data_IF_417439239574
#
_entry.id   IF_417439239574
#
_cell.length_a   1.000
_cell.length_b   1.000
_cell.length_c   1.000
_cell.angle_alpha   90.00
_cell.angle_beta   90.00
_cell.angle_gamma   90.00
#
_symmetry.space_group_name_H-M   'P 1'
#
loop_
_entity.id
_entity.type
_entity.pdbx_description
1 polymer ?
#
# COMPACT_ATOMS: atom_id res chain seq x y z
N UNK A 1 22.97 -11.75 -15.40
CA UNK A 1 22.25 -13.15 -14.82
C UNK A 1 20.02 -12.69 -15.81
N UNK A 2 20.31 -13.00 -16.46
CA UNK A 2 19.57 -12.57 -17.62
C UNK A 2 17.58 -13.38 -16.89
N UNK A 3 17.10 -12.52 -16.78
CA UNK A 3 15.44 -13.42 -16.27
C UNK A 3 14.86 -13.16 -17.11
N UNK A 4 14.25 -14.69 -18.32
CA UNK A 4 13.65 -14.87 -19.02
C UNK A 4 12.34 -15.07 -18.41
N UNK A 5 11.10 -14.61 -19.13
CA UNK A 5 9.57 -14.71 -18.71
C UNK A 5 9.09 -15.26 -20.20
N UNK A 6 9.01 -16.77 -19.89
CA UNK A 6 8.19 -17.52 -20.40
C UNK A 6 6.59 -17.63 -20.52
N UNK A 7 5.47 -17.15 -21.08
CA UNK A 7 4.31 -16.84 -20.95
C UNK A 7 3.48 -17.60 -22.13
N UNK A 8 2.88 -19.18 -21.56
CA UNK A 8 2.28 -20.24 -22.63
C UNK A 8 0.78 -19.33 -23.11
N UNK A 9 0.72 -19.90 -24.26
CA UNK A 9 -0.60 -18.96 -24.33
C UNK A 9 -1.57 -19.95 -24.37
N UNK A 10 -2.56 -19.96 -23.61
CA UNK A 10 -3.72 -21.05 -23.45
C UNK A 10 -4.57 -19.97 -23.84
N UNK A 11 -5.81 -20.72 -24.41
CA UNK A 11 -6.77 -19.88 -24.89
C UNK A 11 -8.07 -19.23 -23.88
N UNK A 12 -9.00 -18.08 -24.22
CA UNK A 12 -9.92 -17.62 -23.30
C UNK A 12 -10.84 -18.29 -22.60
N UNK A 13 -10.50 -18.81 -21.17
CA UNK A 13 -11.79 -19.13 -20.52
C UNK A 13 -12.23 -17.67 -20.11
N UNK A 14 -13.57 -17.06 -19.17
CA UNK A 14 -13.56 -16.21 -18.63
C UNK A 14 -13.68 -16.76 -17.17
N UNK A 15 -12.72 -16.25 -16.78
CA UNK A 15 -12.15 -16.91 -15.18
C UNK A 15 -12.41 -18.00 -14.89
N UNK A 16 -10.59 -18.10 -14.80
CA UNK A 16 -10.00 -19.57 -14.08
C UNK A 16 -9.48 -18.80 -13.18
N UNK A 17 -9.35 -19.96 -11.85
CA UNK A 17 -8.10 -19.82 -11.21
C UNK A 17 -7.12 -19.76 -11.75
N UNK A 18 -5.92 -18.83 -10.89
CA UNK A 18 -4.50 -18.61 -11.39
C UNK A 18 -3.63 -20.13 -11.10
N UNK A 19 -3.20 -20.16 -12.12
CA UNK A 19 -2.50 -21.71 -12.57
C UNK A 19 -1.70 -21.09 -11.87
N UNK A 20 -0.33 -21.86 -11.10
CA UNK A 20 0.97 -21.45 -10.54
C UNK A 20 1.92 -21.26 -11.63
N UNK A 21 2.11 -20.08 -11.21
CA UNK A 21 3.53 -19.47 -12.18
C UNK A 21 4.85 -20.53 -11.77
N UNK A 22 5.51 -21.08 -12.44
CA UNK A 22 6.43 -21.88 -12.47
C UNK A 22 7.85 -21.42 -12.95
N UNK A 23 8.72 -20.61 -11.75
CA UNK A 23 10.00 -20.32 -12.34
C UNK A 23 10.71 -21.21 -12.64
N UNK A 24 11.44 -21.41 -13.44
CA UNK A 24 12.23 -22.12 -14.14
C UNK A 24 13.56 -21.59 -13.95
N UNK A 25 14.09 -21.18 -12.75
CA UNK A 25 15.81 -20.99 -12.80
C UNK A 25 16.55 -21.88 -13.98
N UNK A 26 17.34 -21.42 -14.60
CA UNK A 26 18.44 -22.67 -15.54
C UNK A 26 19.51 -22.01 -15.20
N UNK A 27 19.67 -23.63 -14.75
CA UNK A 27 21.44 -23.58 -13.90
C UNK A 27 22.13 -23.54 -15.48
N UNK A 28 23.34 -22.96 -15.06
CA UNK A 28 24.33 -23.63 -16.26
C UNK A 28 25.00 -24.87 -16.03
N UNK A 29 24.66 -25.59 -17.29
CA UNK A 29 25.38 -26.89 -17.05
C UNK A 29 26.97 -26.62 -17.01
N UNK A 30 27.72 -26.76 -15.75
CA UNK A 30 29.06 -27.50 -15.84
C UNK A 30 29.58 -27.83 -14.50
N UNK A 31 29.12 -29.26 -14.54
CA UNK A 31 30.14 -29.75 -13.11
C UNK A 31 31.72 -29.36 -12.95
N UNK A 32 31.72 -28.41 -11.92
CA UNK A 32 33.18 -27.91 -11.08
C UNK A 32 33.03 -27.84 -9.83
N UNK A 33 33.26 -28.40 -8.81
CA UNK A 33 33.03 -27.81 -7.98
C UNK A 33 33.72 -26.88 -6.82
N UNK A 34 32.88 -26.22 -6.35
CA UNK A 34 33.56 -24.83 -5.88
C UNK A 34 32.37 -24.80 -4.64
N UNK A 35 32.93 -24.82 -3.81
CA UNK A 35 32.55 -24.21 -2.48
C UNK A 35 32.12 -22.47 -2.27
N UNK A 36 30.55 -22.66 -1.75
CA UNK A 36 29.85 -21.34 -1.60
C UNK A 36 30.75 -20.19 -0.91
N UNK A 37 30.62 -18.91 -1.60
CA UNK A 37 31.61 -17.95 -0.72
C UNK A 37 30.75 -17.72 0.45
N UNK A 38 31.81 -17.20 1.23
CA UNK A 38 31.38 -16.71 2.65
C UNK A 38 31.49 -15.00 1.99
N UNK A 39 30.14 -14.85 1.92
CA UNK A 39 30.36 -13.37 2.09
C UNK A 39 30.98 -12.44 3.29
N UNK A 40 32.32 -12.08 3.62
CA UNK A 40 32.56 -11.42 4.53
C UNK A 40 32.27 -10.02 4.42
N UNK A 41 31.65 -9.99 5.47
CA UNK A 41 31.11 -8.37 5.47
C UNK A 41 32.10 -7.05 5.95
N UNK A 42 33.04 -7.20 6.07
CA UNK A 42 34.21 -6.26 7.11
C UNK A 42 35.33 -5.52 6.40
N UNK A 43 34.69 -5.38 5.19
CA UNK A 43 35.31 -4.08 4.14
C UNK A 43 34.62 -3.50 3.78
N UNK A 44 33.46 -2.13 4.46
CA UNK A 44 32.97 -0.81 4.58
C UNK A 44 32.97 -0.07 5.17
N UNK A 45 33.70 0.12 5.95
CA UNK A 45 34.32 1.18 6.88
C UNK A 45 35.92 1.83 6.89
N UNK A 46 35.70 2.82 5.46
CA UNK A 46 36.62 4.01 5.67
C UNK A 46 35.79 4.84 5.14
N UNK A 47 36.24 5.59 5.40
CA UNK A 47 35.56 7.57 5.28
C UNK A 47 35.35 8.00 3.65
N UNK A 48 34.04 8.12 3.50
CA UNK A 48 33.86 8.62 2.14
C UNK A 48 32.30 9.33 2.21
N UNK A 49 33.02 10.83 1.81
CA UNK A 49 32.12 11.80 1.55
C UNK A 49 31.19 11.18 0.36
N UNK A 50 30.31 10.76 0.45
CA UNK A 50 29.16 9.95 -0.86
C UNK A 50 28.05 11.18 -0.48
N UNK A 51 27.98 12.41 -1.40
CA UNK A 51 27.03 12.90 -2.09
C UNK A 51 26.09 11.37 -2.34
N UNK A 52 24.90 11.00 -1.69
CA UNK A 52 24.25 9.95 -1.97
C UNK A 52 23.20 10.28 -3.32
N UNK A 53 23.99 9.78 -4.05
CA UNK A 53 22.86 10.00 -5.55
C UNK A 53 21.79 8.83 -5.22
N UNK A 54 20.66 9.90 -5.23
CA UNK A 54 19.00 8.98 -5.26
C UNK A 54 19.46 9.09 -6.68
N UNK A 55 18.99 7.95 -6.81
CA UNK A 55 18.32 6.93 -8.10
C UNK A 55 17.25 8.00 -9.06
N UNK A 56 17.25 8.46 -9.91
CA UNK A 56 16.11 9.10 -10.37
C UNK A 56 14.68 7.88 -10.83
N UNK A 57 13.19 8.85 -10.41
CA UNK A 57 12.44 8.04 -10.75
C UNK A 57 11.91 7.14 -11.87
N UNK A 58 11.93 5.77 -11.89
CA UNK A 58 12.39 5.21 -13.05
C UNK A 58 10.86 5.42 -13.89
N UNK A 59 9.97 6.19 -13.59
CA UNK A 59 8.95 6.77 -14.50
C UNK A 59 8.35 8.34 -13.96
N UNK A 60 7.85 9.25 -15.42
CA UNK A 60 7.19 10.37 -14.45
C UNK A 60 6.50 10.01 -13.69
N UNK A 61 6.89 9.22 -12.31
CA UNK A 61 5.58 8.97 -11.34
C UNK A 61 5.09 9.83 -10.87
N UNK A 62 5.47 11.18 -10.67
CA UNK A 62 5.20 12.55 -10.32
C UNK A 62 4.49 13.16 -11.38
N UNK A 63 4.59 13.31 -12.91
CA UNK A 63 3.78 13.67 -13.31
C UNK A 63 2.62 12.91 -14.07
N UNK A 64 2.40 11.98 -13.75
CA UNK A 64 1.59 11.01 -14.07
C UNK A 64 -0.04 11.74 -14.89
N UNK A 65 -0.66 11.57 -15.52
CA UNK A 65 -1.73 12.17 -16.01
C UNK A 65 -3.22 11.29 -15.68
N UNK A 66 -2.74 10.18 -15.09
CA UNK A 66 -3.77 9.12 -14.64
C UNK A 66 -3.54 8.63 -13.10
N UNK A 67 -4.41 8.36 -12.74
CA UNK A 67 -4.02 7.90 -11.11
C UNK A 67 -3.28 6.71 -11.33
N UNK A 68 -2.44 6.49 -10.22
CA UNK A 68 -1.36 5.61 -10.34
C UNK A 68 -1.81 4.14 -9.55
N UNK A 69 -1.65 3.27 -9.41
CA UNK A 69 -1.71 2.06 -8.44
C UNK A 69 -0.59 2.07 -7.83
N UNK A 70 -0.44 1.66 -6.30
CA UNK A 70 0.44 1.44 -5.67
C UNK A 70 0.12 0.04 -4.86
N UNK A 71 0.93 -1.01 -5.45
CA UNK A 71 0.76 -2.27 -4.60
C UNK A 71 1.70 -2.72 -3.13
N UNK A 72 0.84 -3.21 -2.49
CA UNK A 72 1.26 -2.94 -0.93
C UNK A 72 2.03 -4.47 -1.08
N UNK A 73 2.95 -4.17 -0.38
CA UNK A 73 4.03 -5.48 -0.22
C UNK A 73 4.56 -5.31 1.36
N UNK A 74 4.10 -6.29 2.46
CA UNK A 74 4.18 -6.62 2.93
C UNK A 74 5.19 -7.73 3.37
N UNK A 75 6.30 -7.30 4.21
CA UNK A 75 7.76 -8.21 4.10
C UNK A 75 7.24 -8.92 6.00
N UNK A 76 5.92 -9.60 6.51
CA UNK A 76 6.18 -9.62 7.36
C UNK A 76 6.23 -11.43 7.85
N UNK A 77 6.74 -12.33 8.51
CA UNK A 77 6.47 -13.24 8.97
C UNK A 77 4.99 -14.15 8.93
N UNK A 78 3.93 -13.48 8.79
CA UNK A 78 2.54 -14.25 9.18
C UNK A 78 2.01 -13.31 7.62
N UNK A 79 2.76 -12.74 6.60
CA UNK A 79 2.02 -13.00 5.39
C UNK A 79 2.94 -13.95 4.68
N UNK A 80 3.85 -14.69 4.74
CA UNK A 80 4.47 -15.71 4.20
C UNK A 80 4.76 -17.35 5.46
N UNK A 81 3.81 -18.07 5.50
CA UNK A 81 3.41 -18.99 6.11
C UNK A 81 4.33 -20.48 5.44
N UNK A 82 4.87 -20.81 6.47
CA UNK A 82 5.50 -22.43 6.23
C UNK A 82 7.11 -22.06 6.07
N UNK A 83 8.46 -21.17 5.60
CA UNK A 83 9.25 -21.38 5.37
C UNK A 83 9.92 -20.27 5.71
N UNK A 84 11.19 -20.17 6.91
CA UNK A 84 12.21 -19.50 7.43
C UNK A 84 12.05 -18.35 6.84
N UNK A 85 13.36 -17.23 7.02
CA UNK A 85 13.86 -15.86 6.81
C UNK A 85 13.46 -15.61 5.12
N UNK A 86 14.30 -16.65 4.76
CA UNK A 86 15.26 -16.71 2.98
C UNK A 86 13.78 -17.31 2.36
N UNK A 87 12.65 -17.54 2.56
CA UNK A 87 11.77 -18.04 1.66
C UNK A 87 10.84 -16.71 1.64
N UNK A 88 10.26 -16.12 2.99
CA UNK A 88 9.64 -14.92 2.92
C UNK A 88 10.00 -13.46 2.22
N UNK A 89 11.70 -13.82 1.90
CA UNK A 89 11.84 -12.74 0.87
C UNK A 89 12.39 -12.73 -0.62
N UNK A 90 12.38 -14.35 -0.42
CA UNK A 90 11.72 -14.56 -1.99
C UNK A 90 10.30 -14.54 -2.79
N UNK A 91 9.47 -14.72 -1.56
CA UNK A 91 7.92 -14.90 -1.71
C UNK A 91 7.78 -13.67 -2.23
N UNK A 92 8.12 -12.21 -1.12
CA UNK A 92 7.78 -10.92 -1.44
C UNK A 92 8.32 -10.38 -2.62
N UNK A 93 9.41 -10.78 -3.38
CA UNK A 93 10.08 -10.65 -4.51
C UNK A 93 9.24 -10.95 -5.82
N UNK A 94 9.03 -12.37 -5.33
CA UNK A 94 7.94 -12.94 -6.15
C UNK A 94 6.48 -12.40 -6.74
N UNK A 95 6.23 -11.92 -5.62
CA UNK A 95 4.73 -10.78 -5.35
C UNK A 95 4.80 -10.00 -6.04
N UNK A 96 6.09 -8.92 -5.68
CA UNK A 96 6.42 -8.00 -6.52
C UNK A 96 6.54 -7.72 -7.69
N UNK A 97 7.35 -8.50 -8.23
CA UNK A 97 7.22 -9.00 -9.63
C UNK A 97 5.96 -9.39 -10.56
N UNK A 98 5.07 -10.21 -9.64
CA UNK A 98 3.62 -10.23 -10.43
C UNK A 98 2.60 -9.09 -10.56
N UNK A 99 2.84 -7.98 -9.24
CA UNK A 99 2.06 -6.71 -9.06
C UNK A 99 2.51 -6.22 -10.22
N UNK A 100 4.10 -5.90 -10.59
CA UNK A 100 4.68 -5.01 -11.85
C UNK A 100 3.54 -5.53 -12.89
N UNK A 101 3.63 -6.95 -12.73
CA UNK A 101 3.04 -7.88 -14.26
C UNK A 101 1.45 -7.44 -14.16
N UNK A 102 0.86 -6.99 -13.46
CA UNK A 102 -0.31 -7.03 -13.11
C UNK A 102 -0.61 -5.62 -13.20
N UNK A 103 0.42 -4.33 -13.63
CA UNK A 103 0.11 -3.19 -14.11
C UNK A 103 0.36 -2.15 -12.59
N UNK A 104 1.38 -2.60 -11.43
CA UNK A 104 1.68 -1.89 -10.13
C UNK A 104 2.41 -0.65 -11.31
N UNK A 105 2.02 0.80 -10.62
CA UNK A 105 3.07 1.53 -10.64
C UNK A 105 4.38 1.56 -9.83
N UNK A 106 3.92 1.09 -8.64
CA UNK A 106 4.93 1.47 -7.78
C UNK A 106 5.04 0.61 -6.80
N UNK A 107 5.47 -0.27 -5.99
CA UNK A 107 5.56 -1.44 -5.05
C UNK A 107 5.67 -0.72 -4.01
N UNK A 108 4.67 -0.66 -2.73
CA UNK A 108 5.26 0.17 -1.30
C UNK A 108 5.14 -1.36 -0.28
N UNK A 109 7.05 -1.09 0.21
CA UNK A 109 7.37 -2.12 0.93
C UNK A 109 7.43 -1.74 2.06
N UNK A 110 7.05 -2.49 2.98
CA UNK A 110 6.87 -2.22 4.68
C UNK A 110 7.33 -3.51 5.43
N UNK A 111 7.96 -3.30 6.01
CA UNK A 111 8.49 -4.63 7.08
C UNK A 111 7.57 -4.56 8.47
N UNK A 112 6.73 -3.56 8.92
CA UNK A 112 5.80 -4.05 10.16
C UNK A 112 4.47 -3.73 9.74
N UNK A 113 3.70 -4.21 11.00
CA UNK A 113 2.50 -4.53 10.04
C UNK A 113 1.91 -2.92 10.81
N UNK A 114 0.96 -2.45 9.60
CA UNK A 114 0.09 -1.64 10.02
C UNK A 114 -1.40 -1.83 10.41
N UNK A 115 -2.03 -3.02 11.13
CA UNK A 115 -2.94 -3.35 11.55
C UNK A 115 -3.05 -2.93 12.90
N UNK A 116 -4.57 -2.67 13.18
CA UNK A 116 -4.43 -2.23 14.82
C UNK A 116 -4.19 -3.11 16.09
N UNK A 117 -3.36 -2.50 16.85
CA UNK A 117 -2.79 -3.75 17.90
C UNK A 117 -1.52 -4.46 17.11
N UNK A 118 -0.81 -4.08 16.07
CA UNK A 118 0.30 -4.42 15.90
C UNK A 118 2.02 -4.15 17.01
N UNK A 119 2.51 -4.70 17.40
CA UNK A 119 3.61 -4.78 18.03
C UNK A 119 5.09 -4.46 17.08
N UNK A 120 5.49 -2.67 17.33
CA UNK A 120 6.74 -2.11 16.62
C UNK A 120 7.91 -3.74 16.63
N UNK A 121 8.52 -3.38 15.61
CA UNK A 121 9.83 -4.21 15.46
C UNK A 121 11.00 -3.47 15.52
N UNK A 122 12.16 -3.67 15.85
CA UNK A 122 13.66 -2.76 16.13
C UNK A 122 13.91 -2.67 14.70
N UNK A 123 14.42 -1.53 14.35
CA UNK A 123 14.98 -1.41 12.90
C UNK A 123 15.62 -1.71 12.59
N UNK A 124 16.46 -2.66 13.25
CA UNK A 124 17.64 -4.12 12.69
C UNK A 124 16.41 -5.20 11.83
N UNK A 125 15.56 -5.16 12.37
CA UNK A 125 15.08 -5.91 12.24
C UNK A 125 14.00 -6.01 10.79
N UNK A 126 13.74 -4.39 10.75
CA UNK A 126 12.80 -3.90 9.97
C UNK A 126 13.95 -3.95 8.47
N UNK A 127 14.66 -3.21 8.89
CA UNK A 127 15.86 -3.24 7.86
C UNK A 127 16.55 -4.83 7.14
N UNK A 128 16.53 -5.72 8.01
CA UNK A 128 16.97 -7.14 7.57
C UNK A 128 15.69 -8.00 6.72
N UNK A 129 14.23 -7.69 7.23
CA UNK A 129 13.22 -7.68 6.27
C UNK A 129 13.16 -7.13 5.02
N UNK A 130 13.56 -5.40 4.93
CA UNK A 130 12.73 -4.86 3.41
C UNK A 130 14.35 -4.70 2.44
N UNK A 131 15.14 -4.86 3.23
CA UNK A 131 16.65 -4.01 2.23
C UNK A 131 16.55 -4.85 1.46
N UNK A 132 16.22 -6.59 1.76
CA UNK A 132 17.02 -7.37 0.20
C UNK A 132 15.94 -7.43 -0.55
N UNK A 133 14.95 -7.02 -0.13
CA UNK A 133 13.77 -7.19 -1.53
C UNK A 133 13.76 -6.06 -1.94
N UNK A 134 13.76 -4.45 -1.28
CA UNK A 134 14.30 -3.52 -2.25
C UNK A 134 15.27 -3.95 -3.15
N UNK A 135 16.44 -3.58 -2.39
CA UNK A 135 17.85 -3.96 -4.13
C UNK A 135 17.14 -5.02 -4.60
N UNK A 136 16.33 -6.20 -4.52
CA UNK A 136 16.06 -7.12 -5.71
C UNK A 136 14.58 -6.48 -6.58
N UNK A 137 13.90 -5.46 -5.95
CA UNK A 137 12.87 -5.11 -6.67
C UNK A 137 12.77 -3.69 -7.49
N UNK A 138 14.10 -3.31 -7.26
CA UNK A 138 15.11 -1.86 -8.23
C UNK A 138 15.66 -2.36 -8.99
N UNK A 139 16.03 -3.83 -8.98
CA UNK A 139 16.69 -4.23 -10.27
C UNK A 139 15.37 -4.45 -11.75
N UNK A 140 14.29 -4.61 -11.01
CA UNK A 140 12.98 -4.99 -12.02
C UNK A 140 12.56 -3.49 -12.96
N UNK A 141 13.08 -2.22 -12.26
CA UNK A 141 12.56 -0.99 -13.20
C UNK A 141 11.28 -0.22 -12.27
N UNK A 142 10.85 -0.65 -11.48
CA UNK A 142 9.73 0.04 -10.94
C UNK A 142 10.15 1.06 -10.01
N UNK A 143 8.99 1.98 -9.61
CA UNK A 143 8.97 2.83 -8.86
C UNK A 143 8.68 2.00 -7.50
N UNK A 144 9.37 2.49 -6.25
CA UNK A 144 9.60 1.62 -4.76
C UNK A 144 9.39 2.86 -4.01
N UNK A 145 8.24 2.51 -3.07
CA UNK A 145 8.19 2.81 -1.73
C UNK A 145 8.22 2.88 -0.42
N UNK A 146 9.44 2.94 0.25
CA UNK A 146 9.19 2.50 1.30
C UNK A 146 7.89 2.59 2.65
N UNK A 147 7.48 1.99 3.18
CA UNK A 147 6.56 2.00 4.76
C UNK A 147 7.34 2.08 5.45
N UNK A 148 7.65 3.08 6.34
CA UNK A 148 8.64 3.01 7.42
C UNK A 148 8.06 4.60 8.25
N UNK A 149 8.29 4.35 9.82
CA UNK A 149 8.01 5.42 10.59
C UNK A 149 9.79 5.69 10.90
N UNK A 150 11.15 4.56 10.70
CA UNK A 150 11.89 4.81 11.00
C UNK A 150 13.26 5.69 10.47
N UNK A 151 13.52 6.95 10.31
CA UNK A 151 14.34 8.03 9.85
C UNK A 151 15.78 6.96 9.74
N UNK A 152 15.98 5.86 9.91
CA UNK A 152 17.15 5.24 9.83
C UNK A 152 17.27 3.82 8.68
N UNK A 153 15.54 3.45 8.77
CA UNK A 153 15.25 2.74 7.88
C UNK A 153 14.85 3.47 6.93
N UNK A 154 14.60 4.50 6.50
CA UNK A 154 14.60 5.36 5.34
C UNK A 154 15.38 6.17 4.87
N UNK A 155 16.57 6.27 5.30
CA UNK A 155 17.62 6.20 4.79
C UNK A 155 18.63 5.09 4.05
N UNK A 156 18.38 3.87 4.26
CA UNK A 156 18.87 2.91 4.23
C UNK A 156 18.04 2.26 3.00
N UNK A 157 16.64 2.29 2.92
CA UNK A 157 15.98 2.00 2.03
C UNK A 157 16.45 2.85 0.70
N UNK A 158 16.32 4.26 0.73
CA UNK A 158 16.45 5.28 -0.14
C UNK A 158 17.98 4.81 -0.76
N UNK A 159 19.12 4.23 0.41
CA UNK A 159 20.70 4.08 -0.49
C UNK A 159 20.29 2.49 -1.24
N UNK A 160 19.17 1.91 -0.97
CA UNK A 160 18.66 0.57 -1.31
C UNK A 160 18.52 0.37 -2.54
N UNK A 161 17.81 1.50 -3.18
CA UNK A 161 17.06 1.89 -4.20
C UNK A 161 15.45 2.06 -4.29
N UNK A 162 14.80 2.58 -3.41
CA UNK A 162 13.49 3.07 -2.67
C UNK A 162 13.44 4.37 -3.28
N UNK A 163 12.28 4.79 -3.98
CA UNK A 163 12.22 6.54 -4.31
C UNK A 163 11.35 7.43 -3.66
N UNK A 164 10.69 6.55 -2.90
CA UNK A 164 9.50 7.51 -2.14
C UNK A 164 9.65 6.96 -0.60
N UNK A 165 9.10 7.65 0.37
CA UNK A 165 8.95 7.43 1.96
C UNK A 165 7.03 7.68 2.39
N UNK A 166 7.19 6.57 2.56
CA UNK A 166 5.37 6.17 3.17
C UNK A 166 5.53 6.35 4.60
N UNK A 167 5.15 7.63 4.80
CA UNK A 167 5.15 7.23 6.58
C UNK A 167 3.94 7.82 7.22
N UNK A 168 3.73 6.42 7.79
CA UNK A 168 2.21 6.67 8.39
C UNK A 168 1.86 7.01 9.85
N UNK A 169 3.07 7.85 10.60
CA UNK A 169 3.25 8.36 11.94
C UNK A 169 2.52 9.49 12.02
N UNK A 170 1.58 9.94 10.85
CA UNK A 170 0.75 11.26 11.31
C UNK A 170 1.39 12.43 12.07
N UNK A 171 0.37 12.81 13.33
CA UNK A 171 0.88 14.08 13.79
C UNK A 171 1.84 13.62 14.92
N UNK A 172 2.18 12.41 14.90
CA UNK A 172 3.65 11.98 15.89
C UNK A 172 4.65 11.52 15.14
N UNK A 173 5.18 12.41 13.81
CA UNK A 173 5.62 12.40 12.88
C UNK A 173 7.28 12.78 13.63
N UNK A 174 8.53 12.33 13.44
CA UNK A 174 9.76 12.81 14.91
C UNK A 174 10.34 13.47 13.76
N UNK A 175 11.26 14.63 14.53
CA UNK A 175 11.77 16.08 14.13
C UNK A 175 13.07 14.82 13.24
N UNK A 176 13.39 14.00 13.95
CA UNK A 176 14.50 13.29 12.88
C UNK A 176 14.00 12.41 11.71
N UNK A 177 12.90 12.13 11.28
CA UNK A 177 12.35 12.04 10.22
C UNK A 177 11.89 12.85 9.25
N UNK A 178 11.44 14.16 10.10
CA UNK A 178 11.51 15.78 8.94
C UNK A 178 12.63 16.19 8.49
N UNK A 179 13.65 16.14 9.27
CA UNK A 179 15.79 16.21 8.96
C UNK A 179 15.50 15.45 7.66
N UNK A 180 15.27 14.18 7.92
CA UNK A 180 15.58 12.87 6.97
C UNK A 180 14.87 13.34 5.67
N UNK A 181 13.36 13.45 5.54
CA UNK A 181 13.30 14.01 4.35
C UNK A 181 13.63 15.07 4.03
N UNK A 182 14.49 16.67 4.42
CA UNK A 182 15.08 17.64 3.76
C UNK A 182 16.31 17.27 3.55
N UNK A 183 16.79 16.46 3.95
CA UNK A 183 18.05 15.82 3.63
C UNK A 183 17.95 15.14 2.55
N UNK A 184 17.38 14.01 2.33
CA UNK A 184 17.26 13.03 1.04
C UNK A 184 16.95 13.88 -0.37
N UNK A 185 15.56 14.76 0.29
CA UNK A 185 14.88 15.72 -0.87
C UNK A 185 14.11 14.46 -2.18
N UNK A 186 13.45 13.41 -1.52
CA UNK A 186 13.00 12.41 -2.37
C UNK A 186 11.77 12.63 -2.09
N UNK A 187 10.33 12.15 -2.93
CA UNK A 187 9.10 12.23 -2.74
C UNK A 187 8.42 11.52 -1.22
N UNK A 188 7.61 12.14 -0.76
CA UNK A 188 6.89 12.01 1.02
C UNK A 188 5.79 11.91 0.77
N UNK A 189 5.26 10.37 1.50
CA UNK A 189 3.70 10.56 1.64
C UNK A 189 3.38 10.87 3.03
N UNK A 190 3.30 11.78 3.26
CA UNK A 190 2.96 12.71 4.44
C UNK A 190 1.08 12.21 4.90
N UNK A 191 0.96 11.51 5.64
CA UNK A 191 -0.43 10.80 6.11
C UNK A 191 -0.86 11.40 7.30
N UNK A 192 -2.10 11.72 7.31
CA UNK A 192 -2.37 11.93 8.23
C UNK A 192 -3.38 11.01 9.37
N UNK A 193 -2.33 10.90 10.82
CA UNK A 193 -3.05 9.92 11.80
C UNK A 193 -3.18 10.55 13.13
N UNK A 194 -3.86 10.29 14.13
CA UNK A 194 -3.78 10.55 15.20
C UNK A 194 -3.65 9.44 16.26
N UNK A 195 -2.34 9.40 16.88
CA UNK A 195 -2.19 8.45 17.86
C UNK A 195 -1.32 7.21 17.23
N UNK A 196 -1.76 6.16 17.81
CA UNK A 196 -1.02 5.41 17.83
C UNK A 196 -1.50 3.83 17.21
N UNK A 197 -0.78 2.68 16.60
CA UNK A 197 -2.14 1.66 16.25
C UNK A 197 -3.22 1.13 17.36
N UNK A 198 -2.52 1.53 18.45
CA UNK A 198 -3.13 1.18 19.85
C UNK A 198 -3.98 1.80 20.82
N UNK A 199 -3.98 3.34 20.11
CA UNK A 199 -4.50 4.59 20.85
C UNK A 199 -5.87 5.11 19.05
N UNK A 200 -5.31 5.07 18.42
CA UNK A 200 -6.50 5.98 17.26
C UNK A 200 -7.48 5.51 17.08
N UNK A 201 -7.87 4.17 17.65
CA UNK A 201 -9.70 4.05 17.66
C UNK A 201 -10.25 5.36 18.96
N UNK A 202 -9.35 5.42 19.80
CA UNK A 202 -10.06 6.93 21.13
C UNK A 202 -10.15 8.02 20.75
N UNK A 203 -9.13 8.34 19.26
CA UNK A 203 -9.08 9.70 19.17
C UNK A 203 -9.38 10.05 17.87
N UNK A 204 -10.54 9.33 17.85
CA UNK A 204 -11.77 9.50 16.46
C UNK A 204 -12.78 10.85 16.49
N UNK A 205 -12.54 11.61 17.23
CA UNK A 205 -12.78 12.80 17.54
C UNK A 205 -12.84 13.89 16.87
N UNK A 206 -13.82 14.30 16.53
CA UNK A 206 -13.77 15.79 15.49
C UNK A 206 -14.98 16.54 15.71
N UNK A 207 -15.12 17.76 16.89
CA UNK A 207 -15.76 18.56 17.14
C UNK A 207 -16.05 19.14 16.68
N UNK A 208 -15.68 20.24 14.97
CA UNK A 208 -15.37 21.15 14.31
C UNK A 208 -15.82 19.93 12.60
N UNK A 209 -15.83 18.85 13.11
CA UNK A 209 -16.19 17.78 11.59
C UNK A 209 -14.39 17.67 10.88
N UNK A 210 -14.77 15.89 10.34
CA UNK A 210 -13.36 15.96 10.14
C UNK A 210 -12.69 16.11 9.01
N UNK A 211 -12.94 16.81 7.81
CA UNK A 211 -13.17 17.15 6.91
C UNK A 211 -12.15 18.65 7.53
N UNK A 212 -12.61 19.55 7.82
CA UNK A 212 -12.07 20.77 8.74
C UNK A 212 -10.92 20.29 9.51
N UNK A 213 -11.05 19.40 10.62
CA UNK A 213 -9.74 18.99 10.95
C UNK A 213 -8.72 18.49 10.70
N UNK A 214 -8.82 17.45 9.59
CA UNK A 214 -8.06 16.54 8.76
C UNK A 214 -7.22 17.64 7.75
N UNK A 215 -7.75 18.39 7.46
CA UNK A 215 -7.20 19.51 6.54
C UNK A 215 -6.80 20.63 7.33
N UNK A 216 -6.78 20.86 8.60
CA UNK A 216 -6.13 21.98 8.99
C UNK A 216 -4.79 20.80 9.64
N UNK A 217 -5.16 19.87 10.44
CA UNK A 217 -4.09 19.17 11.01
C UNK A 217 -3.07 18.57 9.83
N UNK A 218 -3.27 18.33 8.65
CA UNK A 218 -2.23 18.28 7.21
C UNK A 218 -1.35 19.71 7.12
N UNK A 219 -2.38 20.73 6.72
CA UNK A 219 -1.66 21.52 6.51
C UNK A 219 -0.56 22.27 7.86
N UNK A 220 -0.86 22.08 8.79
CA UNK A 220 0.31 22.33 10.21
C UNK A 220 1.15 20.96 10.06
N UNK A 221 1.32 19.87 9.72
CA UNK A 221 2.20 18.68 9.39
C UNK A 221 2.68 19.35 8.24
N UNK A 222 2.31 19.60 6.86
CA UNK A 222 2.95 20.59 5.70
C UNK A 222 4.05 21.63 6.36
N UNK A 223 3.57 21.99 7.26
CA UNK A 223 4.24 23.34 7.28
C UNK A 223 5.19 23.11 8.17
N UNK A 224 5.80 22.25 8.76
CA UNK A 224 6.94 21.75 9.75
C UNK A 224 7.37 20.91 8.49
N UNK A 225 7.64 20.62 7.70
CA UNK A 225 8.21 19.67 6.66
C UNK A 225 8.50 21.10 5.53
N UNK A 226 7.67 21.81 5.17
CA UNK A 226 8.80 23.08 4.23
C UNK A 226 9.49 24.11 5.18
N UNK A 227 9.43 23.98 6.48
CA UNK A 227 10.11 25.01 7.28
C UNK A 227 11.24 24.22 7.58
N UNK A 228 11.34 23.17 7.48
CA UNK A 228 12.49 22.17 7.54
C UNK A 228 13.46 22.03 6.17
N UNK A 229 12.98 22.67 5.22
CA UNK A 229 13.10 22.62 3.40
C UNK A 229 13.14 21.54 2.97
N UNK A 230 11.93 20.84 2.90
CA UNK A 230 11.51 20.00 2.62
C UNK A 230 10.47 20.63 1.23
N UNK A 231 10.96 20.25 -0.40
CA UNK A 231 10.61 20.90 -1.32
C UNK A 231 9.10 20.59 -1.39
N UNK A 232 8.39 21.39 -2.00
CA UNK A 232 6.93 21.45 -1.61
C UNK A 232 6.10 20.52 -2.92
N UNK A 233 7.00 20.31 -3.99
CA UNK A 233 6.99 18.90 -5.03
C UNK A 233 6.72 17.88 -4.50
N UNK A 234 7.95 17.52 -3.22
CA UNK A 234 8.45 16.36 -2.63
C UNK A 234 7.07 15.58 -2.24
N UNK A 235 6.07 16.53 -1.03
CA UNK A 235 4.93 16.37 -0.61
C UNK A 235 3.80 15.78 -1.06
N UNK A 236 3.48 14.67 -1.03
CA UNK A 236 2.05 13.47 -1.08
C UNK A 236 1.28 13.60 0.19
N UNK A 237 0.26 14.48 -0.21
CA UNK A 237 -0.72 13.69 1.22
C UNK A 237 -2.15 12.84 1.03
N UNK A 238 -2.19 12.28 2.36
CA UNK A 238 -2.81 11.18 2.53
C UNK A 238 -3.68 11.25 4.03
N UNK A 239 -4.81 11.60 3.46
CA UNK A 239 -5.72 11.77 4.41
C UNK A 239 -6.47 10.99 5.60
N UNK A 240 -5.26 9.80 5.28
CA UNK A 240 -5.48 8.47 6.59
C UNK A 240 -6.63 8.15 6.84
N UNK A 241 -7.57 7.57 5.88
CA UNK A 241 -9.21 6.44 5.87
C UNK A 241 -8.43 5.74 7.11
N UNK A 242 -9.58 5.08 8.06
CA UNK A 242 -9.37 4.39 8.90
C UNK A 242 -8.07 4.19 9.68
N UNK A 243 -7.58 5.32 9.99
CA UNK A 243 -6.55 6.08 10.79
C UNK A 243 -7.28 7.18 11.95
N UNK A 244 -7.35 6.63 13.17
CA UNK A 244 -8.31 7.68 13.90
C UNK A 244 -9.18 8.05 13.40
N UNK A 245 -9.83 7.40 12.89
CA UNK A 245 -11.47 7.79 12.26
C UNK A 245 -12.66 6.71 12.06
N UNK A 246 -13.89 7.01 12.43
CA UNK A 246 -14.78 6.40 12.74
C UNK A 246 -15.95 6.56 12.13
N UNK A 247 -16.95 5.79 12.40
CA UNK A 247 -18.79 5.78 11.84
C UNK A 247 -18.49 6.25 10.17
N UNK A 248 -19.08 7.28 9.88
CA UNK A 248 -18.77 8.14 8.38
C UNK A 248 -18.24 8.79 7.83
N UNK A 249 -16.63 9.34 9.59
CA UNK A 249 -15.99 10.22 8.73
C UNK A 249 -14.98 9.48 7.43
N UNK A 250 -14.42 8.19 6.73
CA UNK A 250 -13.51 8.03 6.35
C UNK A 250 -14.84 8.44 4.53
N UNK A 251 -16.06 8.34 4.69
CA UNK A 251 -16.48 8.66 3.50
C UNK A 251 -16.99 9.77 3.57
N UNK A 252 -17.03 10.82 4.46
CA UNK A 252 -17.38 12.61 4.82
C UNK A 252 -15.71 12.89 4.10
N UNK A 253 -14.63 12.45 4.05
CA UNK A 253 -13.14 12.32 3.86
C UNK A 253 -12.86 12.22 2.82
N UNK A 254 -13.47 11.17 2.16
CA UNK A 254 -13.99 10.75 0.35
C UNK A 254 -15.04 11.40 -0.26
N UNK A 255 -15.75 12.05 0.17
CA UNK A 255 -16.54 12.88 -0.44
C UNK A 255 -15.51 14.33 -0.77
N UNK A 256 -15.14 14.85 0.54
CA UNK A 256 -14.32 15.94 -0.10
C UNK A 256 -13.03 15.98 -0.37
N UNK A 257 -12.79 15.12 -1.53
CA UNK A 257 -11.66 14.93 -2.08
C UNK A 257 -11.05 16.11 -2.90
N UNK A 258 -12.08 17.26 -3.57
CA UNK A 258 -11.55 18.66 -4.00
C UNK A 258 -11.29 19.45 -2.92
N UNK A 259 -11.68 19.52 -1.94
CA UNK A 259 -11.13 20.26 -0.81
C UNK A 259 -9.25 19.88 0.01
N UNK A 260 -9.30 18.39 -0.17
CA UNK A 260 -7.81 18.07 -0.05
C UNK A 260 -6.89 18.11 -1.09
N UNK A 261 -7.33 18.35 -1.91
CA UNK A 261 -6.41 18.29 -3.52
C UNK A 261 -6.53 20.30 -3.38
N UNK A 262 -6.89 20.94 -3.04
CA UNK A 262 -7.35 22.26 -3.05
C UNK A 262 -6.02 22.64 -2.07
N UNK A 263 -5.23 22.03 -1.33
CA UNK A 263 -4.18 22.09 -0.51
C UNK A 263 -2.50 21.76 -1.28
N UNK A 264 -2.70 21.71 -2.78
CA UNK A 264 -2.33 21.70 -3.82
C UNK A 264 -1.03 21.23 -3.85
N UNK A 265 -0.94 19.90 -3.21
CA UNK A 265 -0.33 18.72 -3.53
C UNK A 265 -0.93 17.56 -3.83
N UNK A 266 -0.06 16.78 -4.63
CA UNK A 266 -0.98 15.09 -4.74
C UNK A 266 -1.13 14.36 -3.81
N UNK A 267 -2.53 13.84 -4.30
CA UNK A 267 -3.39 13.05 -3.06
C UNK A 267 -2.84 11.71 -3.18
N UNK A 268 -2.35 10.95 -2.35
CA UNK A 268 -2.86 9.24 -2.49
C UNK A 268 -4.17 9.00 -1.29
N UNK A 269 -4.58 8.16 -2.16
CA UNK A 269 -6.15 7.09 -1.40
C UNK A 269 -5.56 6.04 -0.95
N UNK A 270 -5.85 5.96 0.32
CA UNK A 270 -5.60 4.25 0.92
C UNK A 270 -7.01 3.90 1.53
N UNK A 271 -7.19 3.52 0.81
CA UNK A 271 -8.92 2.62 1.07
C UNK A 271 -8.98 1.43 0.93
N UNK A 272 -8.27 0.69 0.94
CA UNK A 272 -8.13 -0.92 0.43
C UNK A 272 -8.78 -1.69 1.48
N UNK A 273 -9.76 -2.61 1.50
CA UNK A 273 -10.32 -3.54 2.52
C UNK A 273 -10.33 -3.11 3.91
N UNK A 274 -10.27 -1.55 4.07
CA UNK A 274 -10.44 -0.86 5.23
C UNK A 274 -12.06 -1.14 5.91
N UNK A 275 -12.21 -0.95 7.67
CA UNK A 275 -13.52 -1.13 7.72
C UNK A 275 -14.50 -0.44 7.38
N UNK A 276 -14.34 0.75 7.29
CA UNK A 276 -15.40 1.43 6.75
C UNK A 276 -15.71 0.92 5.58
N UNK A 277 -15.67 0.10 4.42
CA UNK A 277 -16.00 -0.65 3.45
C UNK A 277 -16.60 -1.72 3.98
N UNK A 278 -16.06 -2.49 4.67
CA UNK A 278 -16.86 -3.51 5.97
C UNK A 278 -17.88 -3.22 6.09
N UNK A 279 -18.05 -2.01 7.23
CA UNK A 279 -19.10 -1.63 7.61
C UNK A 279 -20.61 -1.24 6.58
N UNK A 280 -19.79 -0.38 5.46
CA UNK A 280 -21.08 -0.54 4.21
C UNK A 280 -21.33 -1.65 4.15
N UNK A 281 -20.79 -2.61 3.74
CA UNK A 281 -21.23 -3.85 3.24
C UNK A 281 -22.40 -4.74 3.74
N UNK A 282 -21.52 -4.76 5.50
CA UNK A 282 -22.70 -5.40 6.02
C UNK A 282 -24.03 -4.98 6.98
N UNK A 283 -23.58 -3.34 6.42
CA UNK A 283 -25.30 -2.83 6.66
C UNK A 283 -26.04 -3.06 5.89
N UNK A 284 -25.60 -2.99 4.30
CA UNK A 284 -26.70 -3.96 3.12
C UNK A 284 -26.71 -5.27 3.10
N UNK A 285 -25.75 -5.88 3.80
CA UNK A 285 -26.28 -7.18 4.03
C UNK A 285 -27.42 -7.73 5.33
N UNK A 286 -27.02 -6.90 6.02
CA UNK A 286 -28.22 -6.88 7.48
C UNK A 286 -29.29 -6.35 7.06
N UNK A 287 -29.43 -5.47 5.48
CA UNK A 287 -30.97 -5.02 5.52
C UNK A 287 -31.01 -5.58 4.23
N UNK A 288 -30.69 -6.17 3.49
CA UNK A 288 -31.48 -7.42 2.67
C UNK A 288 -31.72 -8.56 3.44
N UNK A 289 -31.33 -9.23 4.37
CA UNK A 289 -31.41 -10.20 5.30
C UNK A 289 -33.02 -9.85 5.71
N UNK A 290 -32.92 -8.76 6.49
CA UNK A 290 -34.38 -8.38 7.02
C UNK A 290 -35.61 -8.08 6.11
N UNK A 291 -35.08 -7.37 4.70
CA UNK A 291 -35.97 -7.65 3.87
C UNK A 291 -36.65 -9.45 3.33
N UNK A 292 -35.82 -10.25 3.07
CA UNK A 292 -35.80 -11.86 2.93
C UNK A 292 -36.75 -11.95 3.92
N UNK A 293 -36.57 -11.70 5.70
CA UNK A 293 -37.08 -12.26 6.48
C UNK A 293 -39.09 -12.04 6.61
N UNK A 294 -38.91 -10.23 6.32
CA UNK A 294 -39.98 -9.90 6.07
C UNK A 294 -40.98 -10.52 4.73
N UNK A 295 -40.29 -11.22 3.66
CA UNK A 295 -40.77 -11.85 2.86
C UNK A 295 -41.24 -13.05 2.90
N UNK A 296 -41.19 -13.54 4.27
CA UNK A 296 -41.31 -14.87 4.63
C UNK A 296 -40.30 -15.91 4.14
N UNK A 297 -39.30 -15.82 3.68
CA UNK A 297 -38.11 -16.56 3.21
C UNK A 297 -37.19 -16.76 4.39
N UNK A 298 -37.01 -18.00 5.40
CA UNK A 298 -36.31 -18.44 6.12
C UNK A 298 -34.93 -19.37 5.62
N UNK A 299 -34.27 -19.38 6.41
CA UNK A 299 -32.89 -20.14 6.27
C UNK A 299 -33.30 -21.68 6.51
N UNK A 300 -34.54 -22.18 6.85
CA UNK A 300 -35.01 -23.36 6.93
C UNK A 300 -35.49 -24.15 5.41
N UNK A 301 -35.81 -22.94 4.76
CA UNK A 301 -36.77 -23.57 3.65
C UNK A 301 -35.68 -23.78 2.53
N UNK A 302 -34.16 -23.21 3.02
CA UNK A 302 -32.98 -22.89 2.00
C UNK A 302 -32.15 -24.17 1.89
N UNK A 303 -31.14 -24.90 1.12
CA UNK A 303 -30.65 -25.55 0.89
C UNK A 303 -29.14 -25.09 1.76
N UNK A 304 -27.99 -26.28 2.04
CA UNK A 304 -27.40 -26.05 2.94
C UNK A 304 -26.05 -24.45 2.23
N UNK A 305 -26.23 -24.72 1.05
CA UNK A 305 -25.71 -23.30 0.36
C UNK A 305 -25.83 -22.12 0.84
N UNK A 306 -27.59 -21.84 0.71
CA UNK A 306 -27.63 -20.91 1.37
C UNK A 306 -28.04 -20.05 2.53
N UNK A 307 -27.85 -21.66 2.90
CA UNK A 307 -28.05 -21.53 4.61
C UNK A 307 -26.43 -20.88 5.38
N UNK A 308 -25.41 -21.08 4.69
CA UNK A 308 -24.27 -20.68 4.94
C UNK A 308 -24.11 -19.39 4.24
N UNK A 309 -24.49 -18.67 3.19
CA UNK A 309 -24.82 -17.68 2.57
C UNK A 309 -26.03 -16.46 3.48
N UNK A 310 -26.80 -17.37 3.90
CA UNK A 310 -27.71 -16.52 5.15
C UNK A 310 -26.65 -16.59 6.66
N UNK A 311 -26.22 -16.66 7.15
CA UNK A 311 -24.95 -16.97 7.81
C UNK A 311 -24.11 -16.05 7.83
N UNK A 312 -23.75 -15.81 6.38
CA UNK A 312 -22.46 -14.67 6.14
C UNK A 312 -22.82 -13.21 6.29
N UNK A 313 -24.86 -13.01 6.18
CA UNK A 313 -25.00 -11.67 5.93
C UNK A 313 -25.14 -11.22 7.11
N UNK A 314 -25.26 -11.63 8.33
CA UNK A 314 -25.09 -11.60 9.87
C UNK A 314 -23.47 -11.00 10.25
N UNK A 315 -22.86 -11.43 9.62
CA UNK A 315 -21.10 -11.06 9.83
C UNK A 315 -20.55 -10.36 8.73
N UNK A 316 -19.32 -9.60 9.26
CA UNK A 316 -18.23 -8.82 8.81
C UNK A 316 -17.53 -8.81 8.01
N UNK A 317 -17.99 -8.74 6.17
CA UNK A 317 -17.00 -9.48 5.09
C UNK A 317 -15.67 -9.61 5.40
N UNK A 318 -15.05 -10.81 5.30
CA UNK A 318 -13.35 -10.89 5.83
C UNK A 318 -13.14 -9.69 5.06
N UNK A 319 -11.33 -9.52 5.02
CA UNK A 319 -11.25 -8.85 4.22
C UNK A 319 -10.62 -8.87 2.48
N UNK A 320 -10.29 -9.97 2.58
CA UNK A 320 -10.42 -10.82 1.17
C UNK A 320 -11.39 -10.93 0.70
N UNK A 321 -12.75 -10.04 0.72
CA UNK A 321 -14.07 -10.55 0.48
C UNK A 321 -14.79 -9.17 0.64
N UNK A 322 -13.78 -8.28 0.32
CA UNK A 322 -14.15 -6.46 0.36
C UNK A 322 -13.15 -6.25 -1.41
N UNK A 323 -12.89 -6.95 -2.25
CA UNK A 323 -12.24 -6.53 -3.34
C UNK A 323 -12.75 -5.63 -4.40
N UNK A 324 -14.10 -6.09 -4.57
CA UNK A 324 -14.93 -5.55 -5.62
C UNK A 324 -15.42 -4.05 -4.79
N UNK A 325 -15.53 -3.90 -3.51
CA UNK A 325 -16.08 -2.67 -2.85
C UNK A 325 -15.07 -1.84 -2.67
N UNK A 326 -13.47 -2.30 -2.47
CA UNK A 326 -12.30 -1.74 -2.72
C UNK A 326 -12.40 -0.72 -3.94
N UNK A 327 -12.10 -1.72 -5.43
CA UNK A 327 -12.26 -1.44 -6.79
C UNK A 327 -12.87 -0.34 -7.17
N UNK A 328 -14.56 -0.22 -6.64
CA UNK A 328 -15.57 0.32 -6.59
C UNK A 328 -15.04 1.86 -6.14
N UNK A 329 -14.22 1.79 -4.76
CA UNK A 329 -13.61 2.94 -4.14
C UNK A 329 -12.69 4.13 -5.24
N UNK A 330 -11.51 2.93 -5.79
CA UNK A 330 -10.80 3.33 -6.34
C UNK A 330 -11.26 3.93 -7.88
N UNK A 331 -12.30 3.35 -8.49
CA UNK A 331 -13.16 4.04 -9.89
C UNK A 331 -13.14 5.53 -9.34
N UNK A 332 -13.96 5.81 -7.88
CA UNK A 332 -14.70 7.09 -7.63
C UNK A 332 -13.63 7.89 -7.41
N UNK A 333 -12.63 7.39 -6.51
CA UNK A 333 -11.34 8.55 -6.19
C UNK A 333 -10.35 8.91 -7.51
N UNK A 334 -10.17 7.89 -8.45
CA UNK A 334 -9.18 8.01 -9.72
C UNK A 334 -10.29 9.56 -10.69
N UNK A 335 -11.67 8.91 -10.42
CA UNK A 335 -12.67 9.52 -11.42
C UNK A 335 -12.45 11.44 -10.74
N UNK A 336 -12.20 11.14 -9.80
CA UNK A 336 -11.76 12.91 -9.23
C UNK A 336 -9.85 12.88 -9.63
N UNK A 337 -9.24 11.84 -10.32
CA UNK A 337 -7.98 12.51 -10.23
C UNK A 337 -7.10 12.67 -9.42
N UNK A 338 -7.11 11.94 -8.02
CA UNK A 338 -6.02 12.00 -7.18
C UNK A 338 -4.74 11.24 -7.93
N UNK A 339 -3.81 11.36 -7.36
CA UNK A 339 -2.13 11.41 -7.90
C UNK A 339 -2.14 9.63 -7.63
N UNK A 340 -2.56 8.81 -6.92
CA UNK A 340 -2.75 7.37 -6.90
C UNK A 340 -3.54 6.79 -5.72
N UNK A 341 -3.44 5.26 -5.71
CA UNK A 341 -4.25 4.48 -5.11
C UNK A 341 -3.66 3.37 -4.08
N UNK A 342 -3.03 3.81 -3.04
CA UNK A 342 -2.28 2.11 -2.77
C UNK A 342 -3.44 1.33 -1.86
N UNK A 343 -2.94 -0.29 -2.88
CA UNK A 343 -4.14 -1.07 -2.65
C UNK A 343 -3.46 -2.28 -2.08
N UNK A 344 -4.65 -3.72 -2.20
CA UNK A 344 -3.84 -5.07 -1.84
C UNK A 344 -4.34 -5.87 -3.28
N UNK A 345 -5.14 -5.72 -4.19
CA UNK A 345 -5.33 -5.96 -5.49
C UNK A 345 -5.05 -5.16 -6.25
N UNK A 346 -4.39 -5.62 -7.07
CA UNK A 346 -3.96 -4.55 -7.68
C UNK A 346 -4.50 -5.04 -9.47
N UNK A 347 -4.93 -6.49 -9.54
CA UNK A 347 -5.80 -6.49 -10.99
C UNK A 347 -7.17 -5.60 -10.97
N UNK A 348 -7.96 -5.86 -9.67
CA UNK A 348 -9.18 -5.04 -9.84
C UNK A 348 -8.83 -3.56 -9.54
N UNK A 349 -8.11 -2.95 -9.10
CA UNK A 349 -7.74 -1.59 -9.23
C UNK A 349 -7.07 -0.87 -10.72
N UNK A 350 -6.55 -1.58 -11.31
CA UNK A 350 -6.26 -1.64 -12.78
C UNK A 350 -7.20 -1.44 -13.18
N UNK A 351 -8.05 -2.37 -13.62
CA UNK A 351 -9.56 -2.06 -13.98
C UNK A 351 -10.30 -0.79 -13.67
N UNK A 352 -10.37 -0.69 -12.32
CA UNK A 352 -11.04 0.48 -12.01
C UNK A 352 -10.56 2.15 -12.09
N UNK A 353 -9.35 2.04 -12.19
CA UNK A 353 -8.65 3.27 -12.88
C UNK A 353 -9.01 3.61 -14.13
N UNK A 354 -8.45 2.46 -14.94
CA UNK A 354 -8.60 2.25 -16.36
C UNK A 354 -10.21 2.84 -16.70
N UNK A 355 -10.90 2.28 -16.30
CA UNK A 355 -12.65 2.56 -16.32
C UNK A 355 -12.74 3.91 -15.76
N UNK A 356 -12.41 4.92 -14.65
CA UNK A 356 -12.54 6.29 -14.44
C UNK A 356 -11.32 7.24 -15.08
N UNK A 357 -10.59 6.79 -16.17
CA UNK A 357 -9.44 7.14 -17.15
C UNK A 357 -10.34 7.14 -18.17
N UNK A 358 -10.70 6.44 -18.56
CA UNK A 358 -12.06 6.52 -19.89
C UNK A 358 -12.64 7.96 -19.79
N UNK A 359 -13.44 7.42 -18.39
CA UNK A 359 -14.50 8.17 -18.15
C UNK A 359 -14.02 10.08 -18.30
N UNK A 360 -13.35 9.96 -17.91
CA UNK A 360 -12.53 11.46 -17.35
C UNK A 360 -12.01 11.86 -18.89
N UNK A 361 -11.49 11.24 -20.00
CA UNK A 361 -10.95 11.53 -21.18
C UNK A 361 -12.35 12.39 -22.01
N UNK A 362 -13.37 11.97 -21.67
CA UNK A 362 -14.85 12.83 -22.11
C UNK A 362 -15.59 13.33 -21.30
N UNK A 363 -14.94 14.12 -20.51
CA UNK A 363 -15.44 14.93 -19.44
C UNK A 363 -14.94 16.20 -19.85
#
# INVERSE_FOLDING_TARGET
MQILLVVSPESPRRYPNPAPITLLIAAPSTAANMAAPQIRYDKFMTESTHTTRVAPLPCDALAAERTLVMGILNVTPDSFSDGGQHYAATDAIARAARMIAEGASIIDIGGESARPGAVRISVEEEQRRILPVIEAVAQMGTTISVDTMNPQTARAAIAAGAHIINDISGLNVSDEMIETAAELQVPYILMHARGTSQTMDSLAEYPRGVVTEVVEELTGLRERFLAAGVLPQNLILDPGLGFAKGGMQDWELLAAIDELQGLGHRLLIAGSRKRFIANALTAADMALAERLNASGFTATDAGEAERELWQSLSEPRPAQHRAAASAAVTALVAARGVWAVRVHDVPASMDAVTVASALRSVS
#
